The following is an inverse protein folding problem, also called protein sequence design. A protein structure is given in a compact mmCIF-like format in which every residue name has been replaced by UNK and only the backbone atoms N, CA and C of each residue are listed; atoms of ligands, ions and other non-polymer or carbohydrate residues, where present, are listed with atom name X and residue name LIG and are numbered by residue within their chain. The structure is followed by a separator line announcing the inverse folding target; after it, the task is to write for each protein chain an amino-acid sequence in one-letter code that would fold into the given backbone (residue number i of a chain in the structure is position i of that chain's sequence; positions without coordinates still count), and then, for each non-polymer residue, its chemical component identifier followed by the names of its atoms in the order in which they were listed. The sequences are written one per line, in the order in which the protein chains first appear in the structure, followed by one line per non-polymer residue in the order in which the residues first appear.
data_IF_586230289882
#
_entry.id   IF_586230289882
#
_cell.length_a   1.000
_cell.length_b   1.000
_cell.length_c   1.000
_cell.angle_alpha   90.00
_cell.angle_beta   90.00
_cell.angle_gamma   90.00
#
_symmetry.space_group_name_H-M   'P 1'
#
loop_
_entity.id
_entity.type
_entity.pdbx_description
1 polymer ?
#
# COMPACT_ATOMS: atom_id res chain seq x y z
N UNK A 1 -18.31 -15.39 17.21
CA UNK A 1 -18.94 -14.30 16.59
C UNK A 1 -18.54 -14.59 15.15
N UNK A 2 -19.62 -13.86 14.53
CA UNK A 2 -19.87 -14.11 13.08
C UNK A 2 -18.82 -12.89 12.61
N UNK A 3 -18.08 -13.40 12.08
CA UNK A 3 -16.90 -12.54 11.05
C UNK A 3 -17.39 -11.29 11.10
N UNK A 4 -17.26 -10.32 11.66
CA UNK A 4 -17.84 -8.80 11.04
C UNK A 4 -17.22 -8.31 10.16
N UNK A 5 -17.72 -7.90 8.91
CA UNK A 5 -17.18 -7.94 7.61
C UNK A 5 -17.39 -6.31 7.46
N UNK A 6 -16.34 -5.73 6.90
CA UNK A 6 -16.20 -3.90 7.06
C UNK A 6 -16.86 -3.85 5.92
N UNK A 7 -17.74 -2.70 5.76
CA UNK A 7 -18.59 -1.88 4.97
C UNK A 7 -18.25 -0.70 4.39
N UNK A 8 -19.00 -0.01 3.17
CA UNK A 8 -18.19 0.72 2.62
C UNK A 8 -18.18 2.49 3.76
N UNK A 9 -19.55 2.21 4.84
CA UNK A 9 -19.52 3.54 5.41
C UNK A 9 -18.29 3.41 6.72
N UNK A 10 -18.12 2.27 7.25
CA UNK A 10 -17.15 2.22 8.29
C UNK A 10 -15.57 2.48 7.80
N UNK A 11 -15.78 1.95 6.35
CA UNK A 11 -14.33 1.93 5.66
C UNK A 11 -13.93 3.72 5.98
N UNK A 12 -14.86 4.64 5.67
CA UNK A 12 -14.78 6.04 5.74
C UNK A 12 -15.15 6.92 6.42
N UNK A 13 -15.80 6.04 7.40
CA UNK A 13 -15.68 6.72 8.93
C UNK A 13 -13.68 6.75 9.62
N UNK A 14 -13.34 5.72 9.40
CA UNK A 14 -11.95 5.82 9.37
C UNK A 14 -11.17 7.30 9.18
N UNK A 15 -11.66 8.21 8.11
CA UNK A 15 -11.42 9.33 8.04
C UNK A 15 -11.99 10.67 8.15
N UNK A 16 -12.76 10.16 9.49
CA UNK A 16 -13.74 11.24 9.60
C UNK A 16 -12.92 12.44 10.42
N UNK A 17 -11.86 12.28 10.96
CA UNK A 17 -10.78 13.42 11.82
C UNK A 17 -9.60 14.03 10.22
N UNK A 18 -9.63 13.32 8.96
CA UNK A 18 -8.53 14.07 8.55
C UNK A 18 -8.27 15.62 8.24
N UNK A 19 -7.55 15.68 8.10
CA UNK A 19 -7.10 17.36 8.23
C UNK A 19 -7.88 18.13 6.17
N UNK A 20 -7.98 19.09 6.55
CA UNK A 20 -8.35 19.89 5.20
C UNK A 20 -8.14 19.43 3.68
N UNK A 21 -6.75 19.23 3.77
CA UNK A 21 -6.31 19.18 2.94
C UNK A 21 -6.31 17.44 2.55
N UNK A 22 -6.42 16.45 3.82
CA UNK A 22 -6.05 15.23 3.31
C UNK A 22 -8.09 15.17 3.01
N UNK A 23 -8.75 15.57 3.49
CA UNK A 23 -9.73 15.87 3.37
C UNK A 23 -10.63 15.66 1.50
N UNK A 24 -9.81 16.98 1.17
CA UNK A 24 -9.82 17.28 -0.21
C UNK A 24 -9.22 16.13 -0.90
N UNK A 25 -8.32 15.47 -1.02
CA UNK A 25 -7.79 14.48 -1.57
C UNK A 25 -9.17 13.42 -1.69
N UNK A 26 -9.82 13.07 -0.54
CA UNK A 26 -10.74 11.72 -0.05
C UNK A 26 -11.74 12.17 -0.86
N UNK A 27 -12.18 13.21 -0.83
CA UNK A 27 -13.70 13.96 -1.94
C UNK A 27 -13.44 13.81 -3.20
N UNK A 28 -12.19 13.74 -3.48
CA UNK A 28 -11.79 13.69 -4.83
C UNK A 28 -11.55 12.80 -5.73
N UNK A 29 -12.02 11.62 -4.55
CA UNK A 29 -11.90 9.97 -5.44
C UNK A 29 -13.31 9.66 -5.69
N UNK A 30 -13.20 8.71 -6.89
CA UNK A 30 -14.25 8.36 -7.70
C UNK A 30 -15.27 7.70 -6.64
N UNK A 31 -16.36 8.31 -7.44
CA UNK A 31 -17.69 7.63 -6.37
C UNK A 31 -18.17 6.09 -6.70
N UNK A 32 -17.39 5.42 -7.67
CA UNK A 32 -17.14 3.67 -8.12
C UNK A 32 -16.51 3.24 -6.73
N UNK A 33 -15.21 3.57 -5.91
CA UNK A 33 -14.57 3.33 -5.17
C UNK A 33 -15.19 3.60 -3.81
N UNK A 34 -15.80 4.06 -3.65
CA UNK A 34 -16.77 4.49 -2.10
C UNK A 34 -17.73 3.71 -2.15
N UNK A 35 -17.78 2.95 -2.77
CA UNK A 35 -18.85 1.69 -3.16
C UNK A 35 -18.92 0.37 -2.10
N UNK A 36 -17.84 0.15 -1.78
CA UNK A 36 -17.56 -0.90 -1.05
C UNK A 36 -15.91 -0.82 0.03
N UNK A 37 -16.35 -1.49 1.22
CA UNK A 37 -14.68 -1.26 1.44
C UNK A 37 -13.85 -1.38 1.09
N UNK A 38 -13.36 -2.52 0.48
CA UNK A 38 -12.43 -2.88 -0.16
C UNK A 38 -11.92 -1.45 -1.46
N UNK A 39 -12.90 -0.97 -2.20
CA UNK A 39 -12.65 0.43 -2.58
C UNK A 39 -12.10 1.26 -2.11
N UNK A 40 -12.54 1.83 -0.68
CA UNK A 40 -12.19 2.76 -0.01
C UNK A 40 -10.82 2.00 0.33
N UNK A 41 -10.34 0.87 0.82
CA UNK A 41 -9.13 0.76 1.13
C UNK A 41 -7.69 0.83 0.28
N UNK A 42 -8.36 0.49 -0.90
CA UNK A 42 -7.79 0.17 -2.33
C UNK A 42 -7.24 1.63 -2.59
N UNK A 43 -8.49 2.61 -2.59
CA UNK A 43 -8.44 3.86 -3.15
C UNK A 43 -7.17 4.68 -1.95
N UNK A 44 -7.67 4.46 -0.48
CA UNK A 44 -7.03 5.13 0.48
C UNK A 44 -5.28 4.73 0.65
N UNK A 45 -5.38 3.83 0.37
CA UNK A 45 -3.78 3.14 0.43
C UNK A 45 -2.88 3.28 -0.91
N UNK A 46 -3.78 3.45 -1.93
CA UNK A 46 -3.02 4.05 -3.19
C UNK A 46 -2.38 5.36 -3.01
N UNK A 47 -3.23 6.29 -2.79
CA UNK A 47 -3.55 7.79 -2.13
C UNK A 47 -1.95 8.00 -1.35
N UNK A 48 -2.36 6.99 0.14
CA UNK A 48 -1.25 7.47 0.67
C UNK A 48 0.31 6.83 -0.27
N UNK A 49 0.60 6.16 -0.88
CA UNK A 49 1.70 5.72 -1.55
C UNK A 49 2.54 7.09 -2.24
N UNK A 50 1.17 7.43 -3.05
CA UNK A 50 1.41 8.62 -4.07
C UNK A 50 1.57 10.12 -3.35
N UNK A 51 1.12 10.19 -2.28
CA UNK A 51 1.73 11.54 -1.27
C UNK A 51 2.99 10.84 -0.70
N UNK A 52 3.22 9.68 -0.45
CA UNK A 52 4.52 9.47 -0.31
C UNK A 52 5.53 9.28 -0.52
N UNK A 53 5.29 9.06 -2.22
CA UNK A 53 6.09 9.82 -3.45
C UNK A 53 6.17 10.78 -3.61
N UNK A 54 5.28 12.27 -2.89
CA UNK A 54 5.41 13.67 -3.31
C UNK A 54 5.95 14.02 -2.17
N UNK A 55 6.39 13.47 -1.17
CA UNK A 55 7.37 13.39 0.03
C UNK A 55 6.32 14.27 0.95
N UNK A 56 5.05 13.90 0.97
CA UNK A 56 3.76 13.87 1.95
C UNK A 56 3.63 13.03 2.77
N UNK A 57 5.03 13.08 3.55
CA UNK A 57 4.61 11.41 4.59
C UNK A 57 3.94 11.68 5.79
N UNK A 58 3.42 13.05 6.21
CA UNK A 58 2.38 13.23 7.28
C UNK A 58 1.29 12.90 6.81
N UNK A 59 0.41 13.19 5.39
CA UNK A 59 -0.82 13.10 5.17
C UNK A 59 -0.64 11.06 4.79
N UNK A 60 0.41 10.88 4.27
CA UNK A 60 0.85 9.44 4.23
C UNK A 60 0.09 8.33 5.19
N UNK A 61 1.03 9.18 6.39
CA UNK A 61 1.38 8.43 7.48
C UNK A 61 -0.89 8.70 8.59
N UNK A 62 -1.33 10.10 7.84
CA UNK A 62 -2.58 10.15 8.32
C UNK A 62 -3.88 8.85 7.95
N UNK A 63 -3.20 8.62 6.58
CA UNK A 63 -4.47 7.74 6.03
C UNK A 63 -3.77 6.38 6.18
N UNK A 64 -2.55 6.16 6.20
CA UNK A 64 -2.67 4.38 6.90
C UNK A 64 -3.15 3.79 7.90
N UNK A 65 -2.49 4.86 9.24
CA UNK A 65 -2.78 4.16 10.56
C UNK A 65 -3.94 3.96 11.13
N UNK A 66 -5.32 4.21 10.85
CA UNK A 66 -6.55 3.85 10.97
C UNK A 66 -6.74 2.46 10.13
N UNK A 67 -6.16 2.76 8.96
CA UNK A 67 -6.03 1.02 8.55
C UNK A 67 -5.50 0.02 8.76
N UNK A 68 -4.30 0.11 9.15
CA UNK A 68 -3.22 -0.50 10.02
C UNK A 68 -4.15 -1.19 11.00
N UNK A 69 -4.77 -0.51 12.24
CA UNK A 69 -5.68 -1.21 13.19
C UNK A 69 -6.88 -2.04 12.42
N UNK A 70 -6.95 -2.07 11.45
CA UNK A 70 -7.69 -3.29 11.52
C UNK A 70 -7.13 -5.01 11.20
N UNK A 71 -7.63 -5.92 12.05
CA UNK A 71 -7.19 -6.75 12.48
C UNK A 71 -7.06 -8.31 10.96
N UNK A 72 -6.34 -9.26 10.82
CA UNK A 72 -7.13 -9.65 10.11
C UNK A 72 -7.92 -10.63 10.28
N UNK A 73 -9.07 -10.90 9.54
CA UNK A 73 -10.69 -11.49 9.24
C UNK A 73 -10.31 -12.96 8.90
N UNK A 74 -9.02 -13.30 8.28
CA UNK A 74 -9.34 -14.25 7.38
C UNK A 74 -10.04 -14.72 5.94
N UNK A 75 -9.56 -13.59 5.78
CA UNK A 75 -10.21 -13.01 4.31
C UNK A 75 -9.57 -11.91 3.87
N UNK A 76 -8.95 -12.19 2.39
CA UNK A 76 -7.99 -11.65 1.72
C UNK A 76 -8.68 -10.65 0.92
N UNK A 77 -9.90 -10.31 0.62
CA UNK A 77 -10.52 -9.84 -0.15
C UNK A 77 -10.06 -7.85 0.34
N UNK A 78 -10.00 -7.42 1.76
CA UNK A 78 -9.48 -6.17 2.45
C UNK A 78 -8.27 -5.88 2.78
N UNK A 79 -7.37 -7.62 3.17
CA UNK A 79 -6.23 -7.87 3.41
C UNK A 79 -5.43 -7.61 2.67
N UNK A 80 -5.11 -7.23 1.52
CA UNK A 80 -4.10 -6.92 0.48
C UNK A 80 -4.04 -5.47 0.64
N UNK A 81 -4.91 -4.54 0.96
CA UNK A 81 -4.84 -3.08 1.36
C UNK A 81 -4.50 -3.00 2.50
N UNK A 82 -4.80 -3.18 3.28
CA UNK A 82 -4.10 -3.52 5.19
C UNK A 82 -2.79 -4.02 4.84
N UNK A 83 -2.61 -4.68 4.75
CA UNK A 83 -0.96 -5.04 4.49
C UNK A 83 -0.27 -3.84 3.51
N UNK A 84 -0.52 -3.86 2.94
CA UNK A 84 -0.08 -2.81 2.17
C UNK A 84 -0.03 -1.09 3.11
N UNK A 85 -0.87 -0.86 3.49
CA UNK A 85 -1.11 0.16 4.62
C UNK A 85 0.12 -0.20 5.87
N UNK A 86 0.17 -1.43 6.11
CA UNK A 86 1.27 -1.84 7.39
C UNK A 86 2.69 -2.16 7.12
N UNK A 87 2.93 -2.07 5.63
CA UNK A 87 4.21 -2.03 5.26
C UNK A 87 4.32 -0.58 4.75
N UNK A 88 3.46 0.41 4.79
CA UNK A 88 3.65 1.83 4.54
C UNK A 88 3.88 2.78 6.18
N UNK A 89 3.21 2.47 6.75
CA UNK A 89 3.24 2.27 8.41
C UNK A 89 4.68 1.97 8.74
N UNK A 90 5.36 1.32 8.43
CA UNK A 90 6.38 0.65 8.71
C UNK A 90 7.43 0.90 8.34
N UNK A 91 7.36 1.82 7.07
CA UNK A 91 8.48 2.49 6.33
C UNK A 91 8.64 3.69 7.18
N UNK A 92 7.45 4.31 7.27
CA UNK A 92 7.20 5.65 8.08
C UNK A 92 7.78 5.94 9.41
N UNK A 93 7.65 4.43 10.32
CA UNK A 93 8.22 4.77 11.32
C UNK A 93 9.43 4.62 11.27
N UNK A 94 10.25 3.61 10.73
CA UNK A 94 11.76 3.54 10.80
C UNK A 94 12.17 4.77 10.35
N UNK A 95 11.68 5.50 9.37
CA UNK A 95 12.00 7.33 8.40
C UNK A 95 12.02 8.02 10.07
N UNK A 96 11.12 7.69 11.51
CA UNK A 96 11.30 8.64 12.43
C UNK A 96 11.38 8.22 13.81
N UNK A 97 12.23 6.89 13.47
CA UNK A 97 12.94 6.02 14.12
C UNK A 97 11.92 5.80 15.72
N UNK A 98 10.82 5.30 14.98
CA UNK A 98 9.66 4.55 16.01
C UNK A 98 9.62 2.67 15.73
N UNK A 99 10.49 2.23 16.20
CA UNK A 99 11.65 0.97 16.57
C UNK A 99 9.84 0.16 16.96
N UNK A 100 9.22 0.54 17.62
CA UNK A 100 7.97 -0.31 18.14
C UNK A 100 6.55 -0.24 17.22
N UNK A 101 6.65 1.44 16.60
CA UNK A 101 4.95 0.77 15.71
C UNK A 101 5.90 0.10 14.16
N UNK A 102 6.83 -0.27 14.09
CA UNK A 102 7.17 -0.76 12.77
C UNK A 102 6.87 -2.43 13.77
N UNK A 103 7.76 -2.50 14.64
CA UNK A 103 7.63 -3.89 15.17
C UNK A 103 5.86 -4.33 15.14
N UNK A 104 5.28 -3.38 15.51
CA UNK A 104 3.54 -4.15 15.82
C UNK A 104 3.17 -3.78 14.17
N UNK A 105 3.67 -3.30 13.52
CA UNK A 105 2.72 -3.27 12.14
C UNK A 105 3.25 -4.78 11.83
N UNK A 106 4.43 -5.04 11.71
CA UNK A 106 5.39 -6.49 11.34
C UNK A 106 5.00 -7.91 11.97
N UNK A 107 4.36 -7.45 13.27
CA UNK A 107 3.83 -8.49 13.90
C UNK A 107 2.38 -8.88 13.80
N UNK A 108 1.18 -7.57 12.89
CA UNK A 108 0.00 -7.37 12.88
C UNK A 108 -0.11 -8.56 11.10
N UNK A 109 1.34 -8.00 10.21
CA UNK A 109 1.86 -8.66 9.18
C UNK A 109 2.14 -10.18 8.60
N UNK A 110 2.61 -10.70 9.86
CA UNK A 110 3.30 -12.12 10.12
C UNK A 110 2.26 -12.47 10.63
N UNK A 111 1.30 -12.07 11.52
CA UNK A 111 0.17 -12.74 12.26
C UNK A 111 -0.42 -13.72 10.87
N UNK A 112 -0.98 -12.48 9.93
CA UNK A 112 -2.00 -12.96 8.58
C UNK A 112 -1.38 -14.38 8.32
N UNK A 113 -0.14 -14.62 7.80
CA UNK A 113 0.89 -15.53 6.63
C UNK A 113 0.53 -16.66 7.74
N UNK A 114 0.92 -16.71 9.32
CA UNK A 114 0.33 -17.80 9.99
C UNK A 114 -0.61 -18.34 10.50
N UNK A 115 -2.10 -17.69 9.91
CA UNK A 115 -2.74 -17.76 10.52
C UNK A 115 -3.87 -19.16 9.73
N UNK A 116 -4.44 -19.92 9.94
CA UNK A 116 -5.35 -20.66 9.24
C UNK A 116 -4.77 -22.61 9.32
N UNK A 117 -5.33 -23.32 9.16
CA UNK A 117 -4.71 -24.82 8.74
C UNK A 117 -3.54 -24.70 8.90
N UNK A 118 -2.60 -25.86 8.73
CA UNK A 118 -1.21 -26.13 8.23
C UNK A 118 -0.90 -26.11 6.71
N UNK A 119 -2.43 -27.29 5.97
CA UNK A 119 -2.20 -26.10 4.43
C UNK A 119 -2.20 -25.06 3.94
N UNK A 120 -3.13 -24.37 4.53
CA UNK A 120 -3.50 -22.91 4.28
C UNK A 120 -2.02 -21.80 4.37
N UNK A 121 -1.28 -22.64 5.97
CA UNK A 121 -0.36 -21.69 6.36
C UNK A 121 0.97 -22.24 5.20
N UNK A 122 1.15 -23.86 4.40
CA UNK A 122 2.03 -23.68 3.96
C UNK A 122 2.09 -23.01 2.30
N UNK A 123 0.73 -22.97 1.86
CA UNK A 123 0.00 -22.45 0.56
C UNK A 123 0.53 -20.96 0.90
N UNK A 124 0.51 -20.44 1.65
CA UNK A 124 0.59 -18.64 2.37
C UNK A 124 2.34 -18.59 2.24
N UNK A 125 2.86 -19.48 2.86
CA UNK A 125 4.39 -19.24 2.46
C UNK A 125 5.00 -19.49 1.49
N UNK A 126 4.91 -20.56 0.79
CA UNK A 126 4.96 -20.50 -1.05
C UNK A 126 4.71 -19.87 -1.38
N UNK A 127 3.60 -19.25 -1.51
CA UNK A 127 3.12 -17.65 -2.60
C UNK A 127 4.11 -16.37 -1.81
N UNK A 128 4.04 -16.46 -0.47
CA UNK A 128 5.12 -15.14 0.05
C UNK A 128 6.45 -15.23 -0.39
N UNK A 129 7.09 -16.48 -0.28
CA UNK A 129 8.44 -16.52 -1.09
C UNK A 129 8.51 -15.96 -2.14
N UNK A 130 7.91 -16.62 -3.21
CA UNK A 130 7.65 -16.47 -4.76
C UNK A 130 7.85 -14.85 -4.88
N UNK A 131 6.68 -14.37 -4.03
CA UNK A 131 7.03 -12.81 -4.00
C UNK A 131 8.01 -12.09 -3.68
N UNK A 132 8.84 -12.46 -2.37
CA UNK A 132 10.06 -11.87 -1.97
C UNK A 132 11.22 -11.96 -3.05
N UNK A 133 10.84 -13.11 -3.42
CA UNK A 133 12.16 -13.77 -4.98
C UNK A 133 11.84 -12.35 -5.84
N UNK A 134 10.62 -11.98 -5.80
CA UNK A 134 10.11 -10.53 -7.10
C UNK A 134 9.74 -11.67 -8.38
N UNK A 135 9.02 -12.83 -8.14
CA UNK A 135 8.81 -13.72 -9.14
C UNK A 135 7.38 -12.79 -9.75
N UNK A 136 6.70 -12.24 -9.18
CA UNK A 136 5.45 -11.58 -9.48
C UNK A 136 5.45 -10.24 -9.65
N UNK A 137 6.90 -9.54 -9.77
CA UNK A 137 7.30 -8.12 -9.93
C UNK A 137 7.17 -7.96 -11.54
N UNK A 138 6.10 -7.42 -11.78
CA UNK A 138 6.05 -6.32 -13.50
C UNK A 138 7.46 -5.21 -13.43
N UNK A 139 8.05 -5.22 -14.62
CA UNK A 139 9.26 -4.27 -14.54
C UNK A 139 9.07 -3.47 -16.25
N UNK A 140 7.85 -4.84 -16.91
CA UNK A 140 7.58 -3.60 -18.30
C UNK A 140 7.10 -2.81 -18.16
N UNK A 141 7.18 -1.49 -17.72
CA UNK A 141 6.77 -0.24 -17.76
C UNK A 141 6.68 0.12 -19.43
N UNK A 142 5.11 0.58 -19.97
CA UNK A 142 5.24 0.37 -21.27
C UNK A 142 5.80 2.25 -21.35
N UNK A 143 6.05 2.07 -22.77
CA UNK A 143 6.47 3.43 -23.37
C UNK A 143 5.29 4.75 -23.34
N UNK A 144 6.50 6.30 -23.28
CA UNK A 144 5.30 7.03 -22.89
C UNK A 144 4.50 7.90 -23.15
N UNK A 145 3.62 7.04 -24.48
CA UNK A 145 2.33 7.37 -24.76
C UNK A 145 1.38 7.15 -23.88
N UNK A 146 1.06 5.82 -22.85
CA UNK A 146 0.16 5.90 -21.90
C UNK A 146 0.40 6.08 -20.77
N UNK A 147 0.47 7.52 -20.49
CA UNK A 147 0.77 7.39 -19.08
C UNK A 147 0.58 7.73 -17.59
N UNK A 148 -0.99 6.84 -17.88
CA UNK A 148 -1.81 6.37 -17.07
C UNK A 148 -1.41 5.13 -16.44
N UNK A 149 -1.20 4.08 -17.42
CA UNK A 149 -0.77 3.10 -17.25
C UNK A 149 0.65 2.37 -16.63
N UNK A 150 1.56 3.47 -16.99
CA UNK A 150 2.70 3.24 -17.02
C UNK A 150 2.75 4.12 -15.07
N UNK A 151 2.15 4.94 -14.71
CA UNK A 151 1.89 5.69 -13.24
C UNK A 151 1.28 4.38 -12.64
N UNK A 152 0.42 3.17 -13.40
CA UNK A 152 -0.60 2.95 -12.14
C UNK A 152 0.77 1.40 -12.18
N UNK A 153 1.66 1.24 -12.86
CA UNK A 153 2.39 0.06 -12.68
C UNK A 153 3.42 0.28 -11.72
N UNK A 154 3.82 1.79 -12.22
CA UNK A 154 5.35 2.06 -11.53
C UNK A 154 4.79 2.37 -9.62
N UNK A 155 3.26 2.92 -9.41
CA UNK A 155 2.53 3.08 -8.26
C UNK A 155 2.57 1.59 -7.65
N UNK A 156 2.27 0.14 -8.43
CA UNK A 156 2.52 -0.86 -8.40
C UNK A 156 3.49 -2.10 -7.98
N UNK A 157 4.90 -1.45 -8.45
CA UNK A 157 5.48 -1.83 -8.17
C UNK A 157 6.64 -0.92 -7.43
N UNK A 158 6.41 0.16 -6.80
CA UNK A 158 6.75 0.42 -5.96
C UNK A 158 6.01 0.24 -4.08
N UNK A 159 4.97 -0.36 -4.30
CA UNK A 159 4.80 -0.84 -3.25
C UNK A 159 4.87 -2.27 -3.07
N UNK A 160 4.81 -3.17 -4.08
CA UNK A 160 5.63 -4.79 -3.93
C UNK A 160 6.99 -4.15 -3.51
N UNK A 161 7.67 -3.53 -3.78
CA UNK A 161 9.26 -3.09 -3.89
C UNK A 161 9.59 -3.00 -2.07
N UNK A 162 8.53 -1.92 -1.59
CA UNK A 162 8.66 -1.94 -0.05
C UNK A 162 7.98 -2.49 0.54
N UNK A 163 7.07 -3.79 0.32
CA UNK A 163 6.69 -5.00 1.25
C UNK A 163 7.91 -6.08 0.69
N UNK A 164 8.98 -6.43 -0.47
CA UNK A 164 9.96 -6.85 -0.03
C UNK A 164 10.96 -6.35 0.89
N UNK A 165 10.83 -5.05 0.93
CA UNK A 165 11.98 -4.74 1.87
C UNK A 165 11.31 -4.73 3.57
N UNK A 166 10.25 -4.49 3.87
CA UNK A 166 9.41 -4.72 5.15
C UNK A 166 9.67 -6.42 5.64
N UNK A 167 9.90 -7.38 4.35
CA UNK A 167 9.96 -8.32 5.24
C UNK A 167 10.96 -8.91 5.15
N UNK A 168 12.32 -8.25 5.02
CA UNK A 168 13.84 -8.32 5.03
C UNK A 168 14.66 -8.30 4.04
N UNK A 169 13.82 -8.16 2.95
CA UNK A 169 14.58 -8.18 1.28
C UNK A 169 14.93 -9.95 1.43
N UNK A 170 15.18 -10.06 0.34
CA UNK A 170 15.74 -11.53 -0.46
C UNK A 170 17.36 -11.24 -1.10
N UNK A 171 18.01 -12.71 -1.66
CA UNK A 171 19.06 -12.79 -2.38
C UNK A 171 19.27 -11.64 -3.42
N UNK A 172 18.07 -11.66 -4.18
CA UNK A 172 17.93 -10.82 -5.31
C UNK A 172 17.18 -9.70 -5.50
N UNK A 173 17.26 -9.56 -4.16
CA UNK A 173 16.35 -7.74 -3.75
C UNK A 173 17.08 -7.54 -2.41
N UNK A 174 18.15 -6.98 -2.85
CA UNK A 174 19.01 -6.83 -1.43
C UNK A 174 18.29 -5.01 -1.27
N UNK A 175 18.52 -4.81 0.40
CA UNK A 175 17.93 -3.09 0.78
C UNK A 175 18.96 -2.36 -0.62
N UNK A 176 20.31 -2.43 -0.92
CA UNK A 176 20.42 -1.20 -1.46
C UNK A 176 20.46 -1.43 -3.17
N UNK A 177 19.23 -2.61 -3.54
CA UNK A 177 18.74 -2.38 -5.08
C UNK A 177 17.44 -1.79 -4.85
N UNK A 178 16.80 -1.87 -3.90
CA UNK A 178 15.29 -1.92 -3.67
C UNK A 178 15.63 -0.31 -3.79
N UNK A 179 16.16 0.24 -2.81
CA UNK A 179 16.17 1.81 -2.67
C UNK A 179 16.46 2.57 -3.69
N UNK A 180 17.18 2.39 -4.68
CA UNK A 180 17.66 2.40 -5.97
C UNK A 180 16.67 2.64 -6.73
N UNK A 181 15.82 1.25 -7.20
CA UNK A 181 14.44 1.06 -7.62
C UNK A 181 13.25 2.08 -7.31
N UNK A 182 13.42 2.35 -5.85
CA UNK A 182 12.43 3.20 -5.77
C UNK A 182 12.63 4.63 -5.79
N UNK A 183 13.59 4.67 -5.33
CA UNK A 183 14.55 6.10 -6.31
C UNK A 183 13.73 6.41 -7.39
N UNK A 184 14.42 6.51 -7.98
CA UNK A 184 14.10 6.49 -9.92
C UNK A 184 12.60 5.89 -9.97
N UNK A 185 12.15 5.24 -9.63
CA UNK A 185 10.35 4.82 -9.69
C UNK A 185 9.71 6.16 -9.38
N UNK A 186 9.91 6.77 -8.13
CA UNK A 186 9.32 7.85 -7.41
C UNK A 186 9.38 8.74 -8.29
N UNK A 187 10.47 9.27 -8.69
CA UNK A 187 11.21 10.35 -9.04
C UNK A 187 10.54 10.34 -10.73
N UNK A 188 10.38 9.28 -11.40
CA UNK A 188 9.68 8.80 -12.79
C UNK A 188 7.71 9.78 -12.45
N UNK A 189 7.26 8.89 -11.18
CA UNK A 189 5.81 9.12 -10.98
C UNK A 189 5.71 10.86 -10.98
N UNK A 190 6.75 11.27 -9.95
CA UNK A 190 6.77 12.57 -9.76
C UNK A 190 7.03 13.75 -11.34
N UNK A 191 7.38 12.97 -12.01
CA UNK A 191 7.74 14.04 -13.52
C UNK A 191 5.98 13.34 -14.27
N UNK A 192 5.23 12.60 -14.19
CA UNK A 192 4.06 12.28 -14.60
C UNK A 192 3.44 13.13 -13.78
N UNK A 193 3.21 13.28 -12.37
CA UNK A 193 2.29 14.05 -11.73
C UNK A 193 2.60 15.60 -12.15
N UNK A 194 3.72 16.04 -12.19
CA UNK A 194 3.88 17.45 -12.83
C UNK A 194 3.27 17.83 -14.19
N UNK A 195 3.59 16.69 -15.04
CA UNK A 195 3.63 16.76 -16.42
C UNK A 195 1.78 16.51 -16.77
N UNK A 196 1.21 16.13 -16.19
CA UNK A 196 -0.16 15.58 -16.24
C UNK A 196 -1.06 16.00 -15.27
N UNK A 197 -0.46 16.30 -14.38
CA UNK A 197 -1.38 16.14 -12.90
C UNK A 197 -2.35 15.32 -12.25
N UNK A 198 -2.09 15.44 -11.57
CA UNK A 198 -2.23 14.08 -10.01
C UNK A 198 -3.60 13.76 -10.16
N UNK A 199 -4.62 14.87 -10.39
CA UNK A 199 -6.56 14.18 -11.08
C UNK A 199 -6.52 13.42 -12.34
N UNK A 200 -5.50 13.05 -12.74
CA UNK A 200 -5.57 12.30 -14.17
C UNK A 200 -5.48 10.94 -13.67
N UNK A 201 -4.61 10.64 -12.85
CA UNK A 201 -3.72 9.47 -11.77
C UNK A 201 -4.54 8.65 -11.01
N UNK A 202 -4.18 7.47 -10.60
CA UNK A 202 -4.72 6.74 -9.81
C UNK A 202 -3.93 7.12 -8.42
N UNK A 203 -4.71 7.26 -7.20
CA UNK A 203 -6.18 7.07 -7.28
C UNK A 203 -7.61 7.54 -7.89
N UNK A 204 -7.40 8.34 -8.33
CA UNK A 204 -8.40 9.76 -8.81
C UNK A 204 -9.13 8.60 -10.49
N UNK A 205 -8.63 8.37 -11.07
CA UNK A 205 -9.38 7.72 -12.39
C UNK A 205 -10.10 6.46 -12.21
#
# INVERSE_FOLDING_TARGET
MPDHIMNAFEALGLFSNADKKLAQHLEKLPAKQKRTAKGVLESSVKLAYVLFAMGDTRAASELVEPISQIPFTNSYDCWTWIEAALVMKGRLAIAQGHNEEYDEAFRAAVAALKSGSELQMTVKANVHERFMDGQTLDTAFEDEENFVDEFEMRLSYITALMKIEFFGCSETWTGSRIESELLSNIARMNDIIVAKGIYKLAPYK
#
